data_IF_804799802528
#
_entry.id   IF_804799802528
#
_cell.length_a   1.000
_cell.length_b   1.000
_cell.length_c   1.000
_cell.angle_alpha   90.00
_cell.angle_beta   90.00
_cell.angle_gamma   90.00
#
_symmetry.space_group_name_H-M   'P 1'
#
loop_
_entity.id
_entity.type
_entity.pdbx_description
1 polymer ?
#
# COMPACT_ATOMS: atom_id res chain seq x y z
N UNK A 1 -3.64 -42.95 -60.67
CA UNK A 1 -4.37 -41.58 -61.26
C UNK A 1 -4.12 -40.65 -60.92
N UNK A 2 -3.46 -39.98 -61.34
CA UNK A 2 -3.89 -38.25 -61.48
C UNK A 2 -3.36 -37.46 -60.60
N UNK A 3 -2.51 -36.38 -60.11
CA UNK A 3 -1.28 -35.61 -60.76
C UNK A 3 -2.36 -34.26 -61.16
N UNK A 4 -1.93 -33.16 -60.71
CA UNK A 4 -2.09 -31.87 -60.92
C UNK A 4 -2.13 -30.87 -59.11
N UNK A 5 -1.64 -29.74 -59.15
CA UNK A 5 -0.34 -29.76 -60.21
C UNK A 5 -0.12 -28.07 -59.24
N UNK A 6 0.75 -27.58 -59.45
CA UNK A 6 1.53 -26.60 -58.48
C UNK A 6 0.84 -25.18 -58.99
N UNK A 7 0.20 -24.08 -58.43
CA UNK A 7 1.15 -22.25 -58.49
C UNK A 7 1.22 -21.34 -57.71
N UNK A 8 2.23 -21.68 -56.83
CA UNK A 8 3.18 -20.04 -57.10
C UNK A 8 2.08 -18.44 -56.85
N UNK A 9 2.81 -18.26 -56.13
CA UNK A 9 3.46 -16.81 -55.61
C UNK A 9 2.03 -15.64 -55.89
N UNK A 10 1.36 -14.84 -55.43
CA UNK A 10 0.66 -13.85 -55.32
C UNK A 10 1.62 -12.78 -54.36
N UNK A 11 2.17 -11.92 -55.19
CA UNK A 11 3.35 -11.10 -54.89
C UNK A 11 2.06 -9.85 -54.58
N UNK A 12 1.89 -9.14 -53.69
CA UNK A 12 0.85 -7.99 -53.50
C UNK A 12 1.65 -7.04 -54.29
N UNK A 13 1.22 -6.55 -54.82
CA UNK A 13 1.13 -4.96 -55.82
C UNK A 13 1.05 -3.59 -55.19
N UNK A 14 2.16 -2.97 -54.22
CA UNK A 14 1.75 -1.69 -54.07
C UNK A 14 2.07 -0.72 -54.84
N UNK A 15 0.86 0.12 -55.43
CA UNK A 15 0.63 1.24 -56.26
C UNK A 15 1.98 1.81 -55.97
N UNK A 16 2.72 2.49 -56.54
CA UNK A 16 3.67 3.82 -56.86
C UNK A 16 2.87 4.99 -56.55
N UNK A 17 3.11 5.93 -55.71
CA UNK A 17 2.67 7.05 -55.37
C UNK A 17 3.36 7.62 -56.25
N UNK A 18 3.24 8.56 -57.24
CA UNK A 18 3.75 9.42 -58.48
C UNK A 18 3.54 10.69 -57.68
N UNK A 19 4.78 11.41 -57.32
CA UNK A 19 5.04 12.58 -57.11
C UNK A 19 4.64 13.77 -58.19
N UNK A 20 4.48 14.61 -58.37
CA UNK A 20 3.97 15.61 -59.23
C UNK A 20 5.54 16.90 -59.54
N UNK A 21 5.56 16.48 -61.08
CA UNK A 21 6.75 17.16 -61.29
C UNK A 21 6.37 18.86 -61.30
N UNK A 22 7.16 19.22 -60.68
CA UNK A 22 7.11 21.00 -60.75
C UNK A 22 7.48 21.62 -61.49
N UNK A 23 7.34 22.29 -62.38
CA UNK A 23 7.83 23.08 -63.53
C UNK A 23 8.21 24.20 -62.82
N UNK A 24 9.79 24.57 -63.50
CA UNK A 24 10.75 25.23 -63.47
C UNK A 24 10.17 26.52 -63.67
N UNK A 25 9.88 27.87 -62.34
CA UNK A 25 9.79 29.17 -62.62
C UNK A 25 11.12 29.80 -62.50
N UNK A 26 11.25 31.09 -63.55
CA UNK A 26 12.21 31.49 -63.80
C UNK A 26 13.21 32.14 -62.46
N UNK A 27 14.37 32.20 -63.32
CA UNK A 27 15.15 32.75 -61.75
C UNK A 27 15.27 34.54 -62.01
N UNK A 28 15.03 34.70 -60.68
CA UNK A 28 14.81 36.05 -60.10
C UNK A 28 16.50 36.46 -59.83
N UNK A 29 17.03 37.14 -60.38
CA UNK A 29 18.30 37.96 -59.35
C UNK A 29 18.05 38.17 -58.32
N UNK A 30 18.72 37.41 -57.37
CA UNK A 30 18.52 37.64 -56.06
C UNK A 30 19.87 38.52 -56.02
N UNK A 31 19.57 39.74 -55.31
CA UNK A 31 20.50 40.65 -54.58
C UNK A 31 20.92 40.49 -53.40
N UNK A 32 22.31 39.80 -53.14
CA UNK A 32 22.98 39.60 -52.09
C UNK A 32 22.91 40.45 -50.55
N UNK A 33 21.75 40.74 -49.75
CA UNK A 33 21.93 41.23 -48.56
C UNK A 33 22.84 40.83 -47.89
N UNK A 34 23.69 41.13 -46.90
CA UNK A 34 24.85 40.53 -46.24
C UNK A 34 23.89 39.94 -45.11
N UNK A 35 23.95 38.89 -44.97
CA UNK A 35 23.82 37.72 -44.09
C UNK A 35 24.81 38.60 -42.44
N UNK A 36 24.02 38.96 -41.76
CA UNK A 36 24.72 39.86 -40.40
C UNK A 36 24.48 37.95 -40.03
N UNK A 37 25.56 37.59 -39.27
CA UNK A 37 25.59 36.35 -38.89
C UNK A 37 25.33 36.29 -37.35
N UNK A 38 24.24 36.56 -36.91
CA UNK A 38 23.60 36.23 -35.35
C UNK A 38 24.49 35.26 -35.07
N UNK A 39 25.42 35.55 -34.24
CA UNK A 39 26.31 34.35 -32.95
C UNK A 39 25.40 33.94 -32.45
N UNK A 40 24.73 33.14 -32.47
CA UNK A 40 23.85 32.47 -31.28
C UNK A 40 24.33 32.21 -29.92
N UNK A 41 23.62 33.18 -28.73
CA UNK A 41 24.82 33.44 -27.75
C UNK A 41 24.98 32.15 -27.14
N UNK A 42 26.58 31.41 -26.84
CA UNK A 42 26.37 30.35 -26.25
C UNK A 42 25.49 29.90 -25.28
N UNK A 43 25.23 28.43 -25.69
CA UNK A 43 24.25 27.85 -24.77
C UNK A 43 25.22 27.28 -23.31
N UNK A 44 24.54 28.46 -22.66
CA UNK A 44 25.19 28.13 -20.87
C UNK A 44 24.60 26.58 -20.73
N UNK A 45 25.61 25.85 -20.70
CA UNK A 45 24.98 24.61 -19.68
C UNK A 45 25.09 24.63 -18.48
N UNK A 46 23.86 24.63 -18.29
CA UNK A 46 24.07 24.56 -16.48
C UNK A 46 24.57 23.79 -15.92
N UNK A 47 25.65 24.04 -14.75
CA UNK A 47 25.98 23.35 -13.77
C UNK A 47 25.44 21.64 -13.27
N UNK A 48 25.87 20.95 -13.38
CA UNK A 48 25.15 19.69 -12.67
C UNK A 48 25.31 20.18 -10.86
N UNK A 49 25.48 21.10 -10.50
CA UNK A 49 25.40 21.92 -9.00
C UNK A 49 24.11 22.75 -8.93
N UNK A 50 23.65 23.08 -9.94
CA UNK A 50 22.42 23.83 -9.81
C UNK A 50 21.30 23.13 -9.15
N UNK A 51 21.18 23.20 -8.04
CA UNK A 51 19.63 23.11 -7.59
C UNK A 51 18.37 23.06 -8.07
N UNK A 52 18.29 24.25 -9.02
CA UNK A 52 16.85 23.97 -9.88
C UNK A 52 16.74 23.05 -11.01
N UNK A 53 18.18 22.16 -11.25
CA UNK A 53 17.82 20.96 -12.13
C UNK A 53 17.65 19.55 -11.42
N UNK A 54 17.32 19.74 -9.97
CA UNK A 54 16.23 18.42 -9.43
C UNK A 54 15.00 18.63 -8.52
N UNK A 55 14.36 17.88 -8.69
CA UNK A 55 13.40 17.44 -7.83
C UNK A 55 13.83 16.95 -6.40
N UNK A 56 12.86 17.18 -5.86
CA UNK A 56 13.12 16.85 -4.42
C UNK A 56 12.46 15.40 -4.85
N UNK A 57 13.11 14.24 -4.12
CA UNK A 57 12.49 13.14 -4.24
C UNK A 57 11.07 12.45 -3.49
N UNK A 58 11.28 13.35 -2.01
CA UNK A 58 9.63 12.91 -1.59
C UNK A 58 8.76 13.20 -2.08
N UNK A 59 9.19 14.58 -2.25
CA UNK A 59 7.86 15.45 -3.01
C UNK A 59 7.44 15.09 -4.45
N UNK A 60 8.05 14.19 -5.16
CA UNK A 60 8.29 13.39 -6.61
C UNK A 60 7.40 12.39 -6.49
N UNK A 61 7.83 11.71 -5.25
CA UNK A 61 7.05 10.36 -4.76
C UNK A 61 5.39 10.72 -4.23
N UNK A 62 4.99 11.60 -3.88
CA UNK A 62 3.65 12.42 -3.45
C UNK A 62 2.81 12.94 -4.91
N UNK A 63 3.59 13.38 -5.79
CA UNK A 63 3.46 13.43 -6.93
C UNK A 63 2.55 12.43 -7.77
N UNK A 64 3.18 11.05 -7.44
CA UNK A 64 2.94 10.15 -8.14
C UNK A 64 1.96 9.72 -7.74
N UNK A 65 2.08 9.59 -6.82
CA UNK A 65 1.05 8.69 -5.58
C UNK A 65 -0.56 9.96 -5.62
N UNK A 66 -0.40 10.75 -6.20
CA UNK A 66 -1.55 11.73 -6.27
C UNK A 66 -2.19 11.19 -8.06
N UNK A 67 -1.17 10.87 -8.89
CA UNK A 67 -1.62 10.00 -9.84
C UNK A 67 -2.23 8.76 -9.98
N UNK A 68 -1.90 7.66 -8.71
CA UNK A 68 -2.61 7.07 -8.06
C UNK A 68 -4.04 7.09 -7.96
N UNK A 69 -4.60 8.15 -7.10
CA UNK A 69 -5.45 8.97 -6.49
C UNK A 69 -6.48 9.31 -7.92
N UNK A 70 -5.97 9.49 -8.55
CA UNK A 70 -6.52 10.92 -9.79
C UNK A 70 -7.55 8.98 -10.78
N UNK A 71 -7.00 7.74 -10.76
CA UNK A 71 -7.53 6.79 -11.14
C UNK A 71 -8.78 6.60 -10.54
N UNK A 72 -8.90 6.98 -9.16
CA UNK A 72 -10.19 6.33 -8.06
C UNK A 72 -11.22 7.51 -9.16
N UNK A 73 -11.31 8.49 -10.02
CA UNK A 73 -12.27 9.31 -10.80
C UNK A 73 -12.19 9.26 -11.89
N UNK A 74 -11.31 8.26 -12.71
CA UNK A 74 -11.06 7.72 -13.90
C UNK A 74 -12.13 6.55 -14.01
N UNK A 75 -14.04 6.89 -14.85
CA UNK A 75 -15.11 6.21 -14.90
C UNK A 75 -14.69 5.27 -16.09
N UNK A 76 -13.15 5.07 -17.05
CA UNK A 76 -12.63 3.64 -17.53
C UNK A 76 -12.99 2.46 -16.99
N UNK A 77 -12.75 3.01 -15.45
CA UNK A 77 -12.38 1.58 -14.52
C UNK A 77 -13.48 1.31 -14.06
N UNK A 78 -13.56 0.17 -13.89
CA UNK A 78 -14.65 -0.86 -12.85
C UNK A 78 -14.59 -0.02 -11.27
N UNK A 79 -16.02 -0.27 -11.08
CA UNK A 79 -16.21 0.25 -9.77
C UNK A 79 -15.41 0.08 -8.52
N UNK A 80 -14.74 -0.98 -8.56
CA UNK A 80 -14.15 -1.36 -7.46
C UNK A 80 -12.70 -1.52 -8.02
N UNK A 81 -12.45 -1.59 -8.82
CA UNK A 81 -10.91 -1.10 -9.39
C UNK A 81 -10.42 0.01 -9.19
N UNK A 82 -11.90 1.26 -9.37
CA UNK A 82 -11.58 2.70 -8.77
C UNK A 82 -11.21 2.97 -6.93
N UNK A 83 -12.30 2.35 -6.21
CA UNK A 83 -12.13 2.07 -4.90
C UNK A 83 -10.35 1.44 -4.64
N UNK A 84 -10.04 0.55 -5.05
CA UNK A 84 -8.73 0.04 -5.07
C UNK A 84 -7.53 0.99 -5.07
N UNK A 85 -7.58 1.58 -5.87
CA UNK A 85 -6.62 3.08 -6.39
C UNK A 85 -7.03 3.92 -5.59
N UNK A 86 -8.12 4.14 -5.02
CA UNK A 86 -8.41 5.03 -3.72
C UNK A 86 -7.55 4.34 -1.95
N UNK A 87 -7.52 3.32 -1.81
CA UNK A 87 -6.62 2.12 -0.98
C UNK A 87 -5.77 2.19 -1.42
N UNK A 88 -4.88 2.25 -2.55
CA UNK A 88 -3.14 1.83 -2.98
C UNK A 88 -2.79 3.54 -2.68
N UNK A 89 -3.56 4.43 -2.42
CA UNK A 89 -3.00 5.73 -2.00
C UNK A 89 -2.56 5.42 -0.50
N UNK A 90 -3.86 5.51 -0.12
CA UNK A 90 -3.66 5.25 1.68
C UNK A 90 -2.19 4.19 1.76
N UNK A 91 -2.29 3.25 1.21
CA UNK A 91 -1.10 2.21 1.56
C UNK A 91 -0.05 2.81 1.19
N UNK A 92 0.59 3.79 0.01
CA UNK A 92 1.27 4.03 -0.13
C UNK A 92 1.95 5.67 0.96
N UNK A 93 1.02 5.97 1.09
CA UNK A 93 1.04 6.68 2.02
C UNK A 93 1.40 6.87 3.61
N UNK A 94 0.71 5.42 3.72
CA UNK A 94 0.85 4.64 5.06
C UNK A 94 2.57 4.26 5.08
N UNK A 95 3.41 3.54 3.87
CA UNK A 95 4.65 3.86 4.01
C UNK A 95 5.50 4.34 3.63
N UNK A 96 5.11 5.66 3.05
CA UNK A 96 5.73 6.79 2.42
C UNK A 96 6.20 7.84 4.18
N UNK A 97 5.48 7.73 5.18
CA UNK A 97 5.25 8.04 6.70
C UNK A 97 6.13 7.71 7.70
N UNK A 98 6.19 5.87 7.35
CA UNK A 98 7.27 4.99 8.09
C UNK A 98 8.41 5.17 8.00
N UNK A 99 8.55 5.65 6.69
CA UNK A 99 10.10 5.47 6.11
C UNK A 99 10.37 6.88 5.59
N UNK A 100 9.62 7.69 4.50
CA UNK A 100 10.28 8.55 4.38
C UNK A 100 10.61 9.97 5.45
N UNK A 101 9.32 9.83 5.79
CA UNK A 101 8.97 10.77 6.65
C UNK A 101 9.43 11.01 8.18
N UNK A 102 9.67 9.30 8.60
CA UNK A 102 10.65 9.12 9.40
C UNK A 102 12.00 9.38 9.51
N UNK A 103 12.25 9.28 8.20
CA UNK A 103 14.29 9.17 8.03
C UNK A 103 13.99 10.62 7.78
N UNK A 104 13.50 12.04 7.47
CA UNK A 104 13.79 13.41 7.64
C UNK A 104 13.60 13.83 9.35
N UNK A 105 12.58 12.97 9.73
CA UNK A 105 12.65 13.29 11.26
C UNK A 105 13.89 12.98 12.14
N UNK A 106 14.38 11.79 11.68
CA UNK A 106 15.72 10.96 11.79
C UNK A 106 16.52 12.68 11.67
N UNK A 107 17.19 12.99 10.25
CA UNK A 107 17.90 13.52 10.04
C UNK A 107 17.62 15.28 11.02
N UNK A 108 16.58 15.65 11.22
CA UNK A 108 16.50 16.76 12.54
C UNK A 108 16.98 16.54 13.47
N UNK A 109 16.61 15.14 14.23
CA UNK A 109 16.75 14.92 15.84
C UNK A 109 18.39 14.47 15.81
N UNK A 110 18.61 14.18 14.87
CA UNK A 110 20.42 14.29 14.96
C UNK A 110 21.71 15.18 14.53
N UNK A 111 20.43 16.31 14.21
CA UNK A 111 21.31 17.87 13.83
C UNK A 111 22.36 17.43 12.13
N UNK A 112 22.10 16.17 11.54
CA UNK A 112 22.34 15.83 10.66
C UNK A 112 21.67 16.63 8.97
N UNK A 113 21.41 17.75 9.48
CA UNK A 113 20.43 18.59 8.61
C UNK A 113 21.30 19.04 7.23
N UNK A 114 21.34 17.96 6.00
CA UNK A 114 22.29 18.52 4.77
C UNK A 114 20.73 18.88 3.95
N UNK A 115 21.10 20.29 3.11
CA UNK A 115 20.35 20.09 2.14
C UNK A 115 20.20 19.12 0.81
N UNK A 116 19.56 18.29 0.28
CA UNK A 116 19.16 17.76 -1.01
C UNK A 116 19.94 18.64 -2.39
N UNK A 117 19.97 17.30 -3.14
CA UNK A 117 20.47 18.52 -4.50
C UNK A 117 19.70 19.65 -4.74
N UNK A 118 18.21 19.48 -4.44
CA UNK A 118 17.20 20.60 -4.83
C UNK A 118 17.69 21.43 -3.85
N UNK A 119 18.09 21.77 -2.85
CA UNK A 119 18.77 23.10 -1.93
C UNK A 119 17.63 23.26 -0.96
N UNK A 120 16.52 22.07 -0.64
CA UNK A 120 15.59 21.86 0.34
C UNK A 120 16.25 21.54 1.85
N UNK A 121 16.16 21.82 2.67
CA UNK A 121 16.47 21.31 4.13
C UNK A 121 15.48 20.67 4.75
N UNK A 122 15.65 19.66 5.68
CA UNK A 122 14.73 18.59 5.79
C UNK A 122 13.39 19.07 6.42
N UNK A 123 13.87 20.22 7.25
CA UNK A 123 12.89 20.86 7.70
C UNK A 123 11.12 21.28 6.76
N UNK A 124 12.31 22.06 5.91
CA UNK A 124 11.47 23.04 5.07
C UNK A 124 10.42 21.51 4.04
N UNK A 125 11.01 20.96 3.65
CA UNK A 125 10.47 19.31 3.13
C UNK A 125 9.66 18.92 3.73
N UNK A 126 9.64 18.80 5.30
CA UNK A 126 8.47 18.25 6.09
C UNK A 126 7.44 19.28 5.71
N UNK A 127 7.54 20.57 5.80
CA UNK A 127 6.52 21.44 6.22
C UNK A 127 5.61 21.62 4.85
N UNK A 128 6.31 21.10 3.57
CA UNK A 128 5.75 21.13 2.12
C UNK A 128 5.33 19.92 2.10
N UNK A 129 5.73 18.73 2.52
CA UNK A 129 4.94 17.67 2.33
C UNK A 129 3.93 17.56 3.26
N UNK A 130 3.76 17.75 4.66
CA UNK A 130 2.25 18.28 5.59
C UNK A 130 1.27 18.83 4.56
N UNK A 131 1.68 19.94 4.26
CA UNK A 131 0.81 20.62 3.26
C UNK A 131 0.30 19.99 2.23
N UNK A 132 0.93 19.56 1.36
CA UNK A 132 0.54 18.74 0.60
C UNK A 132 -0.07 17.39 0.76
N UNK A 133 -0.21 16.54 1.80
CA UNK A 133 -0.50 15.70 1.96
C UNK A 133 -1.48 15.69 3.16
N UNK A 134 -2.53 17.26 3.48
CA UNK A 134 -3.21 17.60 4.61
C UNK A 134 -4.46 17.67 3.50
N UNK A 135 -3.80 18.56 1.95
CA UNK A 135 -4.71 18.91 1.13
C UNK A 135 -5.33 17.44 -0.05
N UNK A 136 -4.16 16.08 0.06
CA UNK A 136 -4.56 15.25 -0.97
C UNK A 136 -5.26 14.36 0.15
N UNK A 137 -5.52 13.73 1.48
CA UNK A 137 -6.30 13.46 2.10
C UNK A 137 -7.56 14.00 2.64
N UNK A 138 -7.85 15.23 2.42
CA UNK A 138 -9.30 15.87 2.28
C UNK A 138 -9.59 15.59 0.59
N UNK A 139 -9.12 15.43 -0.27
CA UNK A 139 -9.53 14.93 -1.43
C UNK A 139 -9.59 13.97 -1.30
N UNK A 140 -9.03 12.50 -0.69
CA UNK A 140 -9.25 10.99 -0.77
C UNK A 140 -10.66 10.97 0.12
N UNK A 141 -11.20 11.70 1.16
CA UNK A 141 -11.94 11.48 1.89
C UNK A 141 -13.19 11.76 1.24
N UNK A 142 -13.15 13.33 0.27
CA UNK A 142 -14.18 13.83 -0.57
C UNK A 142 -14.57 12.44 -1.56
N UNK A 143 -13.11 11.62 -2.44
CA UNK A 143 -13.99 11.07 -3.17
C UNK A 143 -14.55 9.86 -2.70
N UNK A 144 -13.93 9.64 -1.56
CA UNK A 144 -14.60 8.29 -1.10
C UNK A 144 -16.38 8.77 -0.68
N UNK A 145 -16.40 9.64 0.11
CA UNK A 145 -17.77 9.95 0.57
C UNK A 145 -19.09 10.22 -0.19
N UNK A 146 -18.47 11.32 -1.16
CA UNK A 146 -19.20 12.28 -2.59
C UNK A 146 -19.51 11.05 -3.96
N UNK A 147 -18.41 10.58 -4.00
CA UNK A 147 -18.49 9.41 -5.40
C UNK A 147 -18.40 7.99 -5.21
N UNK A 148 -17.12 7.14 -4.72
CA UNK A 148 -17.29 6.02 -4.83
C UNK A 148 -18.20 5.60 -3.69
N UNK A 149 -18.74 5.97 -2.47
CA UNK A 149 -19.66 4.97 -1.53
C UNK A 149 -21.31 5.40 -2.39
N UNK A 150 -21.38 6.40 -2.83
CA UNK A 150 -22.49 6.94 -3.44
C UNK A 150 -23.26 6.23 -4.80
N UNK A 151 -21.54 5.59 -5.60
CA UNK A 151 -21.69 4.74 -6.97
C UNK A 151 -22.17 3.36 -6.83
N UNK A 152 -21.18 2.86 -5.57
CA UNK A 152 -21.60 1.49 -5.00
C UNK A 152 -22.88 1.35 -4.06
N UNK A 153 -23.34 2.48 -3.56
CA UNK A 153 -24.89 2.17 -3.17
C UNK A 153 -25.60 2.15 -4.38
N UNK A 154 -25.63 2.43 -5.67
CA UNK A 154 -26.45 2.11 -6.92
C UNK A 154 -25.91 0.43 -7.56
N UNK A 155 -24.75 -0.28 -6.91
CA UNK A 155 -24.77 -1.32 -7.09
C UNK A 155 -25.15 -2.45 -6.16
N UNK A 156 -26.04 -2.00 -5.07
CA UNK A 156 -26.46 -2.47 -3.59
C UNK A 156 -25.35 -2.53 -2.89
N UNK A 157 -24.19 -2.14 -2.90
CA UNK A 157 -22.83 -2.47 -2.01
C UNK A 157 -23.19 -1.22 -1.19
N UNK A 158 -23.58 -0.92 0.19
CA UNK A 158 -24.10 -0.11 0.81
C UNK A 158 -23.45 -0.20 2.29
N UNK A 159 -22.96 0.85 2.07
CA UNK A 159 -22.20 1.70 4.30
C UNK A 159 -23.12 1.96 4.77
N UNK A 160 -23.82 1.21 6.11
CA UNK A 160 -25.13 1.82 6.40
C UNK A 160 -25.08 1.96 8.08
N UNK A 161 -24.78 3.62 7.86
CA UNK A 161 -24.41 4.71 8.86
C UNK A 161 -24.78 4.43 10.07
N UNK A 162 -24.43 4.45 11.36
CA UNK A 162 -25.22 4.79 12.43
C UNK A 162 -26.50 5.61 12.49
N UNK A 163 -26.51 6.72 12.00
CA UNK A 163 -27.82 7.49 11.83
C UNK A 163 -28.85 6.61 11.09
N UNK A 164 -28.51 5.70 10.33
CA UNK A 164 -30.01 5.25 9.20
C UNK A 164 -30.00 4.12 9.73
N UNK A 165 -29.44 3.15 11.39
CA UNK A 165 -29.52 1.87 11.71
C UNK A 165 -31.14 2.17 12.38
N UNK A 166 -32.09 1.24 11.73
CA UNK A 166 -33.51 0.78 11.82
C UNK A 166 -33.50 -0.39 13.21
N UNK A 167 -34.34 -0.34 14.04
CA UNK A 167 -34.89 -0.89 15.35
C UNK A 167 -34.05 -2.71 14.40
N UNK A 168 -34.45 -3.24 14.19
CA UNK A 168 -33.45 -4.00 13.32
C UNK A 168 -32.13 -4.15 13.41
N UNK A 169 -31.66 -3.42 12.54
CA UNK A 169 -30.31 -3.54 12.44
C UNK A 169 -29.81 -3.08 13.95
N UNK A 170 -30.08 -2.15 14.92
CA UNK A 170 -29.87 -2.23 16.29
C UNK A 170 -29.65 -3.27 17.46
N UNK A 171 -30.47 -3.76 17.14
CA UNK A 171 -30.61 -5.00 18.21
C UNK A 171 -29.95 -6.27 17.46
N UNK A 172 -29.28 -5.87 15.95
CA UNK A 172 -28.60 -7.38 15.83
C UNK A 172 -27.32 -6.83 16.21
N UNK A 173 -26.93 -5.57 15.90
CA UNK A 173 -25.59 -4.88 16.05
C UNK A 173 -25.41 -5.07 17.64
N UNK A 174 -26.21 -4.75 18.55
CA UNK A 174 -26.12 -5.10 19.80
C UNK A 174 -25.65 -6.53 19.98
N UNK A 175 -26.62 -7.96 19.75
CA UNK A 175 -26.03 -8.41 20.09
C UNK A 175 -24.89 -9.42 19.30
N UNK A 176 -24.28 -8.87 18.10
CA UNK A 176 -23.27 -9.02 17.52
C UNK A 176 -21.59 -8.51 18.67
N UNK A 177 -21.96 -7.08 18.79
CA UNK A 177 -20.84 -6.45 19.62
C UNK A 177 -20.83 -7.43 20.97
N UNK A 178 -21.85 -7.59 21.77
CA UNK A 178 -21.96 -8.40 23.13
C UNK A 178 -20.87 -9.78 22.66
N UNK A 179 -21.61 -10.59 21.81
CA UNK A 179 -20.95 -12.07 21.54
C UNK A 179 -19.65 -12.01 20.80
N UNK A 180 -19.26 -11.19 20.15
CA UNK A 180 -18.26 -11.51 19.10
C UNK A 180 -16.96 -10.57 19.27
N UNK A 181 -17.55 -8.76 19.61
CA UNK A 181 -16.55 -7.67 20.18
C UNK A 181 -16.55 -7.58 21.68
N UNK A 182 -17.34 -7.45 22.35
CA UNK A 182 -16.60 -6.88 23.83
C UNK A 182 -16.08 -8.18 24.67
N UNK A 183 -15.96 -9.75 24.28
CA UNK A 183 -14.97 -10.73 24.90
C UNK A 183 -13.79 -10.31 24.19
N UNK A 184 -13.84 -9.52 23.21
CA UNK A 184 -12.31 -9.51 22.68
C UNK A 184 -12.00 -7.82 22.46
N UNK A 185 -12.01 -6.86 23.11
CA UNK A 185 -11.69 -6.01 23.47
C UNK A 185 -11.44 -5.42 24.91
N UNK A 186 -10.30 -4.63 25.16
CA UNK A 186 -9.99 -4.60 26.56
C UNK A 186 -9.90 -2.80 26.70
N UNK A 187 -10.89 -2.30 27.29
CA UNK A 187 -10.87 -0.96 27.64
C UNK A 187 -9.35 -0.65 28.78
N UNK A 188 -8.80 0.70 28.41
CA UNK A 188 -7.43 0.81 29.23
C UNK A 188 -7.89 2.29 29.53
N UNK A 189 -8.25 2.95 31.15
CA UNK A 189 -7.64 3.80 31.39
C UNK A 189 -6.89 4.39 31.42
N UNK A 190 -6.80 5.72 31.19
CA UNK A 190 -5.96 6.42 31.55
C UNK A 190 -5.08 7.37 32.78
N UNK A 191 -4.90 6.90 33.29
CA UNK A 191 -4.33 7.36 34.68
C UNK A 191 -3.02 8.48 34.56
N UNK A 192 -2.80 9.63 34.70
CA UNK A 192 -1.81 10.53 34.85
C UNK A 192 -0.36 10.25 35.24
N UNK A 193 -0.37 8.72 36.36
CA UNK A 193 0.59 8.42 37.13
C UNK A 193 0.90 7.30 36.33
N UNK A 194 0.48 6.76 35.64
CA UNK A 194 1.21 5.61 34.64
C UNK A 194 1.26 6.40 33.05
N UNK A 195 2.02 5.58 32.54
CA UNK A 195 2.98 5.94 31.02
C UNK A 195 1.57 5.87 30.24
N UNK A 196 1.42 6.16 28.90
CA UNK A 196 0.52 5.77 27.63
C UNK A 196 0.18 4.79 27.42
N UNK A 197 -0.50 3.65 27.50
CA UNK A 197 -0.53 2.02 27.05
C UNK A 197 0.56 2.27 25.31
N UNK A 198 1.11 1.09 25.44
CA UNK A 198 1.55 0.89 23.79
C UNK A 198 0.73 0.76 22.60
N UNK A 199 0.71 1.55 21.61
CA UNK A 199 -0.05 1.24 20.72
C UNK A 199 0.67 0.53 19.63
N UNK A 200 -0.05 -0.67 19.41
CA UNK A 200 0.91 -1.15 17.81
C UNK A 200 0.48 -0.06 16.65
N UNK A 201 1.82 0.04 15.70
CA UNK A 201 1.15 1.31 14.84
C UNK A 201 0.42 0.08 13.58
N UNK A 202 -0.36 1.68 13.16
CA UNK A 202 -1.47 1.10 12.64
C UNK A 202 -2.38 0.82 12.38
N UNK A 203 -3.21 0.64 14.32
CA UNK A 203 -3.98 -0.20 14.91
C UNK A 203 -5.00 0.97 14.82
N UNK A 204 -6.30 0.30 14.97
CA UNK A 204 -7.67 1.37 15.14
C UNK A 204 -7.67 1.68 16.43
N UNK A 205 -7.74 2.59 17.33
CA UNK A 205 -7.77 2.74 18.65
C UNK A 205 -9.34 4.12 18.87
N UNK A 206 -9.78 4.02 19.78
CA UNK A 206 -10.64 4.71 20.41
C UNK A 206 -10.01 6.15 21.79
N UNK A 207 -9.71 6.79 21.55
CA UNK A 207 -10.11 7.65 22.90
C UNK A 207 -11.66 8.19 23.42
N UNK A 208 -11.88 7.85 24.39
CA UNK A 208 -12.88 7.71 25.41
C UNK A 208 -12.84 8.67 26.47
N UNK A 209 -13.51 9.72 26.12
CA UNK A 209 -13.86 10.61 27.28
C UNK A 209 -15.16 10.04 28.42
N UNK A 210 -14.35 10.34 29.74
CA UNK A 210 -15.69 9.67 31.12
C UNK A 210 -15.90 10.73 31.64
N UNK A 211 -16.97 10.54 32.27
CA UNK A 211 -17.73 11.10 33.77
C UNK A 211 -17.70 10.39 34.67
N UNK A 212 -17.56 10.37 36.27
CA UNK A 212 -17.88 9.39 36.94
C UNK A 212 -16.59 8.74 37.45
N UNK A 213 -16.82 8.19 38.75
CA UNK A 213 -15.94 6.93 38.98
C UNK A 213 -16.21 5.66 38.69
N UNK A 214 -14.71 5.27 38.82
CA UNK A 214 -14.44 3.11 38.35
C UNK A 214 -15.20 2.85 39.01
N UNK A 215 -15.37 1.30 39.13
CA UNK A 215 -15.42 0.18 40.18
C UNK A 215 -14.59 0.26 41.04
N UNK A 216 -13.49 0.92 40.72
CA UNK A 216 -12.18 0.82 42.14
C UNK A 216 -12.39 2.76 42.66
N UNK A 217 -13.04 2.74 42.22
CA UNK A 217 -13.38 4.44 43.16
C UNK A 217 -12.77 5.40 42.53
N UNK A 218 -11.58 5.51 41.42
CA UNK A 218 -11.08 6.61 40.54
C UNK A 218 -12.37 7.39 39.41
N UNK A 219 -11.15 8.52 39.35
CA UNK A 219 -12.09 9.10 38.60
C UNK A 219 -10.74 9.67 37.33
N UNK A 220 -11.09 8.50 36.28
CA UNK A 220 -10.33 8.11 35.50
C UNK A 220 -11.07 8.92 34.13
N UNK A 221 -10.65 10.16 33.86
CA UNK A 221 -11.53 10.99 33.11
C UNK A 221 -11.29 10.62 31.58
N UNK A 222 -10.38 9.65 31.14
CA UNK A 222 -10.10 9.07 29.70
C UNK A 222 -10.08 7.99 29.97
N UNK A 223 -9.89 6.77 28.87
CA UNK A 223 -9.46 5.67 28.30
C UNK A 223 -9.26 5.46 26.97
N UNK A 224 -8.72 4.64 26.97
CA UNK A 224 -8.32 4.33 25.60
C UNK A 224 -8.53 2.84 25.22
N UNK A 225 -9.77 2.33 23.81
CA UNK A 225 -10.00 1.09 23.60
C UNK A 225 -9.22 0.86 22.08
N UNK A 226 -8.60 -0.10 22.18
CA UNK A 226 -7.97 -1.01 21.44
C UNK A 226 -8.28 -1.51 21.00
N UNK A 227 -8.62 -1.89 19.22
CA UNK A 227 -9.53 -2.94 18.70
C UNK A 227 -8.55 -3.70 18.31
N UNK A 228 -8.36 -4.77 18.43
CA UNK A 228 -7.48 -5.92 18.19
C UNK A 228 -7.81 -6.03 16.51
N UNK A 229 -6.46 -6.59 15.70
CA UNK A 229 -6.27 -6.89 14.35
C UNK A 229 -7.14 -7.95 14.07
N UNK A 230 -7.65 -8.91 14.80
CA UNK A 230 -8.35 -10.13 14.51
C UNK A 230 -9.81 -9.90 14.30
N UNK A 231 -10.34 -8.49 14.50
CA UNK A 231 -11.84 -8.27 14.65
C UNK A 231 -11.82 -7.39 12.83
N UNK A 232 -12.94 -8.09 11.77
CA UNK A 232 -12.62 -7.79 10.75
C UNK A 232 -13.37 -6.35 10.95
N UNK A 233 -12.72 -5.44 10.32
CA UNK A 233 -13.10 -4.02 10.07
C UNK A 233 -14.21 -3.44 9.41
N UNK A 234 -14.90 -4.59 8.99
CA UNK A 234 -16.16 -4.42 8.14
C UNK A 234 -16.90 -5.59 8.25
N UNK A 235 -18.51 -5.19 8.45
CA UNK A 235 -19.15 -6.57 9.14
C UNK A 235 -20.07 -6.86 7.83
N UNK A 236 -20.28 -7.59 7.32
CA UNK A 236 -21.52 -8.04 6.66
C UNK A 236 -22.64 -8.23 6.96
N UNK A 237 -23.72 -7.39 6.90
CA UNK A 237 -24.88 -7.42 7.57
C UNK A 237 -26.05 -8.54 7.50
N UNK A 238 -26.28 -9.58 7.85
CA UNK A 238 -27.33 -10.40 7.55
C UNK A 238 -28.45 -9.79 6.51
N UNK A 239 -29.09 -10.48 5.56
CA UNK A 239 -29.99 -9.72 4.31
C UNK A 239 -31.31 -9.85 5.31
N UNK A 240 -31.55 -10.55 6.20
CA UNK A 240 -33.23 -10.28 6.99
C UNK A 240 -33.11 -9.40 7.84
N UNK A 241 -31.71 -8.41 8.60
CA UNK A 241 -31.57 -7.27 8.65
C UNK A 241 -31.43 -6.32 8.26
N UNK A 242 -30.51 -5.80 7.14
CA UNK A 242 -29.94 -5.54 6.38
C UNK A 242 -30.82 -5.10 4.96
N UNK A 243 -31.90 -5.92 4.84
CA UNK A 243 -32.24 -6.07 3.40
C UNK A 243 -31.91 -6.55 2.18
N UNK A 244 -31.88 -6.65 0.89
CA UNK A 244 -31.16 -7.04 -0.33
C UNK A 244 -30.11 -6.43 -0.33
N UNK A 245 -28.94 -7.44 -1.21
CA UNK A 245 -27.78 -6.39 -1.59
C UNK A 245 -26.57 -6.92 -0.25
N UNK A 246 -24.99 -6.37 -0.81
CA UNK A 246 -24.36 -6.36 -0.26
C UNK A 246 -24.15 -5.17 1.45
N UNK A 247 -25.02 -5.36 2.42
CA UNK A 247 -24.89 -4.53 3.13
C UNK A 247 -23.93 -4.67 4.28
N UNK A 248 -23.06 -3.29 4.83
CA UNK A 248 -22.63 -3.39 6.04
C UNK A 248 -22.27 -2.19 6.76
N UNK A 249 -21.77 -2.97 7.89
CA UNK A 249 -21.29 -2.17 9.09
C UNK A 249 -19.63 -1.82 9.47
N UNK A 250 -19.30 -0.58 9.38
CA UNK A 250 -18.23 -0.24 10.08
C UNK A 250 -18.09 -1.02 11.26
N UNK A 251 -17.19 -1.95 11.58
CA UNK A 251 -16.77 -1.91 13.52
C UNK A 251 -16.44 -1.14 14.45
N UNK A 252 -15.73 0.22 13.62
CA UNK A 252 -15.96 1.37 14.44
C UNK A 252 -16.97 1.86 14.75
N UNK A 253 -18.43 2.15 14.23
CA UNK A 253 -19.54 2.11 14.72
C UNK A 253 -20.22 1.79 15.54
N UNK A 254 -19.85 0.33 15.29
CA UNK A 254 -20.51 -0.67 16.51
C UNK A 254 -19.92 -0.42 18.04
N UNK A 255 -18.52 -0.73 18.20
CA UNK A 255 -17.93 -0.14 19.02
C UNK A 255 -18.16 1.42 19.65
N UNK A 256 -18.39 2.18 18.92
CA UNK A 256 -19.02 3.65 19.07
C UNK A 256 -20.64 3.34 19.65
N UNK A 257 -21.14 2.88 19.34
CA UNK A 257 -22.90 2.79 19.51
C UNK A 257 -22.71 2.12 20.97
N UNK A 258 -21.93 1.34 21.42
CA UNK A 258 -21.72 0.50 22.54
C UNK A 258 -20.45 0.91 23.47
N UNK A 259 -19.93 1.72 23.60
CA UNK A 259 -18.71 2.02 24.34
C UNK A 259 -19.20 2.59 26.19
N UNK A 260 -20.32 2.82 25.66
CA UNK A 260 -21.00 3.12 27.41
C UNK A 260 -21.26 1.18 27.81
N UNK A 261 -21.31 0.45 27.06
CA UNK A 261 -21.14 -0.90 27.85
C UNK A 261 -19.69 -1.60 28.62
N UNK A 262 -18.85 -0.79 28.11
CA UNK A 262 -17.54 -1.53 28.18
C UNK A 262 -16.92 -0.62 29.45
N UNK A 263 -17.49 0.66 30.11
CA UNK A 263 -17.43 1.47 30.89
C UNK A 263 -18.85 1.57 32.10
N UNK A 264 -18.91 -0.44 32.89
CA UNK A 264 -19.59 -0.22 34.10
C UNK A 264 -19.65 0.91 34.94
N UNK A 265 -20.40 1.76 35.04
CA UNK A 265 -20.97 2.79 36.14
C UNK A 265 -20.36 4.33 36.16
N UNK A 266 -19.47 4.55 34.85
CA UNK A 266 -19.52 5.52 33.95
C UNK A 266 -20.11 5.69 32.82
N UNK A 267 -19.79 7.32 32.67
CA UNK A 267 -20.61 7.99 31.86
C UNK A 267 -20.03 8.32 30.31
N UNK A 268 -20.19 7.87 29.45
CA UNK A 268 -19.23 7.73 27.92
C UNK A 268 -19.73 9.81 27.52
N UNK A 269 -18.90 10.67 27.90
CA UNK A 269 -19.07 11.67 26.66
C UNK A 269 -19.11 11.52 25.74
N UNK A 270 -17.84 10.61 25.19
CA UNK A 270 -16.97 10.62 23.82
C UNK A 270 -16.35 10.10 23.82
N UNK A 271 -17.08 9.39 22.57
CA UNK A 271 -15.83 7.67 21.82
C UNK A 271 -15.24 8.41 20.14
N UNK A 272 -13.73 8.63 20.45
CA UNK A 272 -13.31 9.19 19.17
C UNK A 272 -11.75 7.83 18.52
N UNK A 273 -12.54 7.44 17.04
CA UNK A 273 -11.38 6.77 16.37
C UNK A 273 -10.20 7.76 16.47
N UNK A 274 -8.65 6.76 16.31
CA UNK A 274 -8.15 7.47 16.18
C UNK A 274 -7.01 6.41 15.55
N UNK A 275 -5.76 6.82 14.82
CA UNK A 275 -5.21 5.46 14.62
C UNK A 275 -3.34 6.36 14.33
N UNK A 276 -2.35 5.81 15.09
CA UNK A 276 -0.86 6.28 14.81
C UNK A 276 -0.12 5.14 14.01
N UNK A 277 0.25 5.99 13.13
CA UNK A 277 1.48 5.48 12.51
C UNK A 277 2.84 6.09 12.86
N UNK A 278 4.01 4.45 13.08
CA UNK A 278 5.21 4.76 13.50
C UNK A 278 6.36 4.77 12.77
N UNK A 279 7.46 4.96 12.70
CA UNK A 279 8.47 5.25 12.17
C UNK A 279 8.54 3.10 11.92
N UNK A 280 9.13 2.79 10.59
CA UNK A 280 9.08 1.70 10.31
C UNK A 280 10.62 0.93 9.63
N UNK A 281 11.32 1.88 9.88
CA UNK A 281 12.80 2.11 9.08
C UNK A 281 13.31 1.54 10.32
N UNK A 282 14.13 0.43 9.36
CA UNK A 282 14.93 -0.86 10.54
C UNK A 282 16.49 0.25 10.57
N UNK A 283 17.17 0.56 11.93
CA UNK A 283 18.67 1.22 11.78
C UNK A 283 19.08 0.64 12.24
N UNK A 284 19.82 -0.73 11.44
CA UNK A 284 20.75 -1.75 12.05
C UNK A 284 22.09 -1.07 11.85
N UNK A 285 22.92 -1.09 12.50
CA UNK A 285 24.34 -0.43 12.10
C UNK A 285 24.52 -1.79 11.51
N UNK A 286 25.14 -1.63 10.31
CA UNK A 286 25.59 -3.56 9.79
C UNK A 286 27.16 -3.06 10.28
N UNK A 287 28.14 -2.09 10.56
CA UNK A 287 29.46 -1.98 10.88
C UNK A 287 29.46 -2.62 12.00
N UNK A 288 28.98 -2.36 12.55
CA UNK A 288 28.79 -2.83 14.48
C UNK A 288 28.70 -4.19 15.06
N UNK A 289 27.59 -4.88 13.85
CA UNK A 289 27.22 -5.77 14.22
C UNK A 289 27.34 -7.16 14.28
N UNK A 290 27.75 -8.04 14.82
CA UNK A 290 28.62 -9.36 14.85
C UNK A 290 27.59 -10.34 14.03
N UNK A 291 26.26 -10.63 14.32
CA UNK A 291 24.92 -11.16 14.10
C UNK A 291 24.06 -10.32 13.30
N UNK A 292 23.92 -10.27 12.31
CA UNK A 292 22.90 -9.46 11.94
C UNK A 292 21.26 -10.01 11.78
N UNK A 293 21.31 -11.32 12.00
CA UNK A 293 19.90 -11.97 12.02
C UNK A 293 19.66 -11.67 13.74
N UNK A 294 20.35 -11.45 14.62
CA UNK A 294 19.80 -11.54 16.11
C UNK A 294 19.19 -9.77 15.95
N UNK A 295 20.18 -8.98 15.58
CA UNK A 295 20.02 -7.87 15.55
C UNK A 295 18.94 -6.71 14.78
N UNK A 296 18.39 -7.89 13.90
CA UNK A 296 17.13 -7.78 13.08
C UNK A 296 16.11 -8.05 13.89
N UNK A 297 16.12 -9.18 14.38
CA UNK A 297 15.07 -9.60 15.67
C UNK A 297 14.93 -8.76 16.87
N UNK A 298 15.79 -8.05 17.50
CA UNK A 298 15.53 -7.19 18.01
C UNK A 298 14.68 -5.83 17.68
N UNK A 299 15.32 -5.47 16.38
CA UNK A 299 14.70 -4.26 16.17
C UNK A 299 13.34 -4.64 15.58
N UNK A 300 13.06 -5.79 14.41
CA UNK A 300 11.62 -6.06 14.37
C UNK A 300 10.57 -5.99 15.53
N UNK A 301 10.78 -6.26 16.82
CA UNK A 301 10.15 -5.91 17.88
C UNK A 301 10.06 -4.34 17.98
N UNK A 302 10.76 -3.94 18.08
CA UNK A 302 10.87 -2.35 18.30
C UNK A 302 10.06 -1.56 17.18
N UNK A 303 10.04 -2.14 15.75
CA UNK A 303 9.26 -1.78 14.87
C UNK A 303 8.06 -1.33 15.26
N UNK A 304 7.11 -2.58 16.02
CA UNK A 304 6.07 -2.05 16.50
C UNK A 304 5.67 -1.05 17.64
N UNK A 305 6.44 -0.76 17.52
CA UNK A 305 6.67 0.56 18.92
C UNK A 305 7.83 1.53 18.31
N UNK A 306 8.26 1.93 17.16
CA UNK A 306 9.02 2.69 17.25
C UNK A 306 8.10 4.52 17.46
N UNK A 307 9.06 5.37 17.24
CA UNK A 307 8.49 7.03 17.32
C UNK A 307 7.51 7.38 16.12
N UNK A 308 6.35 8.26 16.82
CA UNK A 308 5.51 8.08 15.91
C UNK A 308 5.81 9.40 15.06
N UNK A 309 4.87 9.35 13.83
CA UNK A 309 5.37 10.00 12.85
C UNK A 309 4.00 10.44 12.08
N UNK A 310 2.42 10.15 12.32
CA UNK A 310 1.21 10.80 12.17
C UNK A 310 0.32 10.18 13.05
N UNK A 311 -0.57 10.99 12.96
CA UNK A 311 -1.61 11.23 13.91
C UNK A 311 -3.05 10.92 12.41
N UNK A 312 -3.69 10.30 12.67
CA UNK A 312 -4.99 10.18 12.04
C UNK A 312 -6.04 10.30 12.82
N UNK A 313 -7.28 11.07 13.16
CA UNK A 313 -8.28 11.33 13.95
C UNK A 313 -9.47 11.56 13.45
N UNK A 314 -10.96 10.83 13.77
CA UNK A 314 -11.98 11.31 13.20
C UNK A 314 -12.27 12.54 13.62
N UNK A 315 -12.75 13.49 11.94
CA UNK A 315 -12.91 15.10 12.48
C UNK A 315 -13.96 15.65 13.49
N UNK A 316 -14.61 14.79 14.07
CA UNK A 316 -15.28 14.79 15.21
C UNK A 316 -14.80 15.13 16.77
N UNK A 317 -13.44 14.56 16.60
CA UNK A 317 -12.67 14.63 17.73
C UNK A 317 -12.53 15.85 18.19
N UNK A 318 -12.97 16.45 19.65
CA UNK A 318 -12.69 17.89 19.88
C UNK A 318 -11.33 17.65 20.37
N UNK A 319 -10.62 19.23 20.10
CA UNK A 319 -9.46 19.75 20.11
C UNK A 319 -9.05 19.45 21.41
N UNK A 320 -9.52 19.95 22.50
CA UNK A 320 -8.57 19.11 23.79
C UNK A 320 -8.05 17.92 23.70
N UNK A 321 -8.71 16.75 22.81
CA UNK A 321 -8.62 15.48 23.02
C UNK A 321 -7.11 14.92 21.66
N UNK A 322 -7.11 15.73 20.58
CA UNK A 322 -6.32 15.80 19.55
C UNK A 322 -4.63 16.15 20.33
N UNK A 323 -5.08 17.62 21.03
CA UNK A 323 -4.17 18.15 21.72
C UNK A 323 -3.03 17.24 22.85
N UNK A 324 -4.23 16.62 23.46
CA UNK A 324 -3.72 15.49 24.36
C UNK A 324 -3.04 14.29 23.60
N UNK A 325 -3.43 14.02 22.65
CA UNK A 325 -2.93 12.81 22.13
C UNK A 325 -1.12 13.31 21.21
N UNK A 326 -1.88 14.48 20.83
CA UNK A 326 -0.42 15.06 19.99
C UNK A 326 0.85 14.78 21.07
N UNK A 327 0.21 15.47 22.29
CA UNK A 327 1.57 15.75 23.12
C UNK A 327 1.64 14.34 23.72
N UNK A 328 0.72 13.41 23.66
CA UNK A 328 1.73 12.18 24.42
C UNK A 328 2.12 11.40 23.33
N UNK A 329 2.03 12.07 22.05
CA UNK A 329 2.91 11.06 21.02
C UNK A 329 4.01 11.69 20.18
N UNK A 330 4.27 13.24 21.30
CA UNK A 330 5.54 13.88 20.82
C UNK A 330 5.28 14.21 19.40
N UNK A 331 3.87 14.54 18.88
CA UNK A 331 3.61 15.30 17.76
C UNK A 331 3.48 16.58 17.26
N UNK A 332 3.38 17.04 16.36
CA UNK A 332 3.02 18.54 16.02
C UNK A 332 1.47 18.53 15.27
N UNK A 333 0.55 19.59 14.91
CA UNK A 333 -0.48 20.03 14.34
C UNK A 333 0.23 19.40 13.02
N UNK A 334 0.83 19.80 12.37
CA UNK A 334 1.63 19.40 11.12
C UNK A 334 1.41 17.78 10.81
N UNK A 335 1.19 16.93 12.12
CA UNK A 335 1.09 15.75 11.60
C UNK A 335 0.54 15.24 11.98
N UNK A 336 -1.46 16.17 12.75
CA UNK A 336 -2.41 15.90 12.86
C UNK A 336 -3.38 15.86 11.84
N UNK A 337 -4.06 14.32 11.61
CA UNK A 337 -5.27 14.74 9.95
C UNK A 337 -6.18 13.94 10.43
N UNK A 338 -7.34 14.83 10.61
CA UNK A 338 -8.70 14.92 11.12
C UNK A 338 -9.38 14.51 9.47
N UNK A 339 -9.94 13.20 9.90
CA UNK A 339 -10.53 12.89 8.32
C UNK A 339 -12.13 12.40 8.54
N UNK A 340 -12.87 12.84 7.54
CA UNK A 340 -14.18 12.81 7.45
C UNK A 340 -14.64 11.18 7.19
N UNK A 341 -14.67 10.43 7.97
CA UNK A 341 -14.32 8.84 7.68
C UNK A 341 -13.73 7.50 8.65
N UNK A 342 -13.35 6.44 8.38
CA UNK A 342 -12.90 5.81 8.92
C UNK A 342 -11.66 6.15 9.05
N UNK A 343 -10.82 5.97 10.10
CA UNK A 343 -9.17 5.98 9.92
C UNK A 343 -9.09 4.47 9.10
N UNK A 344 -8.19 4.09 9.01
CA UNK A 344 -7.41 3.52 8.11
C UNK A 344 -7.80 2.72 6.92
N UNK A 345 -8.22 3.36 5.49
CA UNK A 345 -8.68 3.21 4.77
C UNK A 345 -8.59 1.93 4.32
N UNK A 346 -7.38 1.10 4.12
CA UNK A 346 -7.31 0.13 3.65
C UNK A 346 -7.60 -1.03 4.33
N UNK A 347 -8.26 -1.48 5.41
CA UNK A 347 -9.21 -1.95 5.58
C UNK A 347 -10.49 -2.66 4.44
N UNK A 348 -10.59 -1.47 3.75
CA UNK A 348 -11.52 -1.51 2.93
C UNK A 348 -10.74 -2.55 1.54
N UNK A 349 -10.58 -2.70 1.33
CA UNK A 349 -9.58 -3.79 0.46
C UNK A 349 -10.35 -5.14 0.51
N UNK A 350 -10.97 -5.63 1.73
CA UNK A 350 -11.83 -7.17 1.85
C UNK A 350 -13.16 -6.44 0.70
N UNK A 351 -13.51 -5.86 0.33
CA UNK A 351 -15.36 -5.46 -0.17
C UNK A 351 -14.20 -5.14 -2.20
N UNK A 352 -12.96 -5.13 -2.09
CA UNK A 352 -12.49 -5.19 -3.54
C UNK A 352 -12.58 -5.96 -4.30
N UNK A 353 -13.13 -7.37 -3.71
CA UNK A 353 -12.83 -8.42 -4.60
C UNK A 353 -13.99 -9.49 -4.21
N UNK A 354 -15.36 -8.53 -4.38
CA UNK A 354 -16.60 -9.45 -3.99
C UNK A 354 -16.75 -10.27 -5.03
N UNK A 355 -16.50 -11.50 -5.26
CA UNK A 355 -17.76 -12.13 -6.23
C UNK A 355 -19.18 -12.18 -7.13
N UNK A 356 -19.45 -11.42 -6.04
CA UNK A 356 -21.16 -10.99 -6.34
C UNK A 356 -20.85 -9.79 -7.35
N UNK A 357 -19.90 -9.16 -8.12
CA UNK A 357 -19.88 -8.36 -8.65
C UNK A 357 -18.79 -8.37 -9.73
N UNK A 358 -18.63 -8.88 -10.13
CA UNK A 358 -17.75 -9.06 -11.45
C UNK A 358 -17.59 -8.27 -12.41
N UNK A 359 -18.86 -7.40 -12.68
CA UNK A 359 -18.62 -6.64 -13.60
C UNK A 359 -17.97 -5.23 -13.43
N UNK A 360 -17.86 -5.39 -11.79
CA UNK A 360 -16.84 -4.13 -11.03
C UNK A 360 -15.65 -4.02 -10.87
N UNK A 361 -15.77 -5.19 -11.52
CA UNK A 361 -13.93 -5.52 -11.38
C UNK A 361 -13.35 -5.57 -12.80
N UNK A 362 -11.92 -5.56 -13.02
CA UNK A 362 -11.39 -5.99 -14.62
C UNK A 362 -11.49 -7.76 -14.20
N UNK A 363 -11.74 -7.89 -15.32
CA UNK A 363 -11.54 -9.46 -15.76
C UNK A 363 -10.72 -10.44 -15.59
N UNK A 364 -10.82 -11.21 -15.04
CA UNK A 364 -9.10 -12.12 -14.52
C UNK A 364 -8.34 -12.16 -15.67
N UNK A 365 -7.27 -12.01 -14.92
CA UNK A 365 -5.74 -11.95 -16.65
C UNK A 365 -5.17 -13.76 -16.19
N UNK A 366 -5.27 -14.51 -17.10
CA UNK A 366 -4.85 -15.78 -17.06
C UNK A 366 -3.01 -15.67 -17.48
N UNK A 367 -2.08 -15.68 -17.28
CA UNK A 367 -1.21 -15.33 -18.16
C UNK A 367 -0.57 -16.39 -18.86
N UNK A 368 -0.17 -16.20 -20.67
CA UNK A 368 0.43 -17.38 -21.16
C UNK A 368 1.28 -18.24 -20.66
N UNK A 369 1.67 -19.52 -20.59
CA UNK A 369 2.71 -20.39 -20.97
C UNK A 369 3.62 -20.21 -22.21
N UNK A 370 4.55 -19.54 -22.20
CA UNK A 370 5.62 -19.31 -23.35
C UNK A 370 5.29 -20.87 -24.58
N UNK A 371 5.36 -20.31 -26.07
CA UNK A 371 5.02 -21.63 -26.79
C UNK A 371 6.50 -22.47 -26.63
N UNK A 372 7.38 -22.39 -26.66
CA UNK A 372 8.69 -23.14 -26.07
C UNK A 372 8.49 -23.87 -25.28
N UNK A 373 7.87 -23.54 -24.17
CA UNK A 373 7.35 -24.28 -22.58
C UNK A 373 6.21 -24.93 -22.69
N UNK A 374 4.79 -24.84 -23.48
CA UNK A 374 3.55 -25.35 -23.78
C UNK A 374 3.40 -26.77 -23.56
N UNK A 375 4.29 -27.71 -24.18
CA UNK A 375 4.55 -28.99 -24.49
C UNK A 375 5.83 -29.70 -24.18
N UNK A 376 6.51 -28.85 -23.12
CA UNK A 376 7.55 -29.66 -22.93
C UNK A 376 7.57 -30.71 -21.21
N UNK A 377 7.56 -31.60 -21.98
CA UNK A 377 7.44 -32.65 -20.25
C UNK A 377 8.79 -32.67 -19.50
N UNK A 378 10.12 -31.88 -20.04
CA UNK A 378 11.36 -31.66 -19.43
C UNK A 378 11.90 -30.17 -19.86
N UNK A 379 11.76 -29.55 -18.88
CA UNK A 379 12.74 -27.94 -19.29
C UNK A 379 13.77 -27.97 -19.21
N UNK A 380 14.63 -28.66 -18.85
CA UNK A 380 16.42 -28.59 -19.22
C UNK A 380 16.67 -28.96 -20.78
N UNK A 381 15.58 -29.87 -21.52
CA UNK A 381 15.70 -30.12 -22.88
C UNK A 381 15.73 -29.12 -23.63
N UNK A 382 15.13 -27.93 -23.54
CA UNK A 382 14.22 -26.31 -23.96
C UNK A 382 15.46 -25.50 -23.91
N UNK A 383 16.09 -24.90 -22.23
CA UNK A 383 16.93 -24.26 -21.71
C UNK A 383 18.18 -24.76 -22.21
N UNK A 384 18.49 -26.32 -22.36
CA UNK A 384 19.89 -26.19 -22.97
C UNK A 384 20.09 -25.95 -24.61
N UNK A 385 19.26 -25.86 -25.04
CA UNK A 385 19.54 -25.62 -26.70
C UNK A 385 19.06 -24.32 -26.99
N UNK A 386 18.63 -23.09 -26.04
CA UNK A 386 18.32 -21.98 -26.33
C UNK A 386 17.95 -20.83 -25.05
N UNK A 387 18.63 -19.74 -24.59
CA UNK A 387 17.90 -19.14 -23.57
C UNK A 387 16.51 -18.41 -23.82
N UNK A 388 15.82 -18.73 -22.27
CA UNK A 388 14.47 -17.78 -22.22
C UNK A 388 14.24 -16.87 -21.61
N UNK A 389 13.66 -16.01 -22.34
CA UNK A 389 12.78 -14.32 -21.54
C UNK A 389 11.42 -14.80 -21.49
N UNK A 390 11.26 -14.77 -20.08
CA UNK A 390 9.89 -14.28 -19.46
C UNK A 390 9.48 -12.86 -19.13
N UNK A 391 8.20 -12.27 -19.77
CA UNK A 391 8.32 -11.34 -19.44
C UNK A 391 6.83 -11.39 -17.85
N UNK A 392 6.82 -10.53 -16.97
CA UNK A 392 5.75 -11.49 -16.28
C UNK A 392 5.03 -9.79 -15.98
N UNK A 393 3.72 -9.92 -15.82
CA UNK A 393 3.30 -11.06 -15.15
C UNK A 393 2.18 -11.79 -16.38
N UNK A 394 2.86 -11.22 -17.86
CA UNK A 394 1.82 -11.52 -19.09
C UNK A 394 2.06 -12.85 -18.80
N UNK A 395 3.53 -13.19 -19.03
CA UNK A 395 4.18 -14.61 -19.27
C UNK A 395 3.97 -15.34 -17.74
N UNK A 396 3.34 -16.48 -17.82
CA UNK A 396 3.75 -17.48 -16.44
C UNK A 396 4.74 -17.74 -15.41
N UNK A 397 4.87 -17.73 -14.36
CA UNK A 397 5.84 -17.62 -13.93
C UNK A 397 5.84 -19.55 -13.02
N UNK A 398 5.21 -20.18 -13.73
CA UNK A 398 4.73 -21.52 -13.36
C UNK A 398 6.39 -22.42 -13.92
N UNK A 399 6.50 -21.85 -15.26
CA UNK A 399 7.81 -22.79 -15.77
C UNK A 399 9.08 -22.62 -15.14
N UNK A 400 9.49 -21.06 -13.69
CA UNK A 400 10.32 -20.74 -13.06
C UNK A 400 10.27 -22.21 -11.47
N UNK A 401 9.23 -22.44 -11.23
CA UNK A 401 8.75 -22.80 -10.45
C UNK A 401 8.92 -24.41 -10.65
N UNK A 402 8.83 -24.82 -12.11
CA UNK A 402 8.81 -26.46 -12.79
C UNK A 402 10.22 -27.07 -12.84
N UNK A 403 10.50 -25.88 -13.25
CA UNK A 403 12.54 -26.10 -13.38
C UNK A 403 13.06 -26.40 -12.31
N UNK A 404 12.80 -26.06 -10.58
CA UNK A 404 12.54 -26.50 -9.73
C UNK A 404 12.55 -27.42 -8.82
N UNK A 405 10.74 -27.56 -9.46
CA UNK A 405 10.90 -28.93 -9.42
C UNK A 405 10.94 -30.11 -10.18
N UNK A 406 11.40 -29.77 -11.32
CA UNK A 406 12.22 -30.90 -11.85
C UNK A 406 13.34 -31.09 -11.31
N UNK A 407 14.50 -30.27 -10.86
CA UNK A 407 15.66 -30.14 -10.48
C UNK A 407 15.67 -31.13 -8.85
N UNK A 408 14.78 -30.67 -8.73
CA UNK A 408 14.58 -31.39 -7.10
C UNK A 408 14.56 -33.12 -7.41
N UNK A 409 13.80 -33.59 -8.51
CA UNK A 409 13.45 -34.67 -8.86
C UNK A 409 14.39 -35.57 -9.77
N UNK A 410 15.10 -34.47 -10.70
CA UNK A 410 16.62 -35.30 -11.56
C UNK A 410 17.45 -35.75 -11.11
N UNK A 411 17.92 -36.91 -11.42
CA UNK A 411 19.07 -37.52 -10.33
C UNK A 411 20.31 -36.87 -10.87
N UNK A 412 20.50 -36.26 -12.41
CA UNK A 412 21.42 -35.83 -12.68
C UNK A 412 21.62 -34.49 -12.40
N UNK A 413 20.98 -33.65 -11.24
CA UNK A 413 21.25 -32.19 -11.12
C UNK A 413 21.78 -32.67 -9.40
N UNK A 414 23.13 -32.38 -9.52
CA UNK A 414 23.64 -32.33 -7.79
C UNK A 414 23.62 -30.98 -7.11
N UNK A 415 23.28 -30.06 -7.48
CA UNK A 415 22.99 -29.07 -6.57
C UNK A 415 22.41 -27.94 -7.19
N UNK A 416 22.21 -27.14 -6.21
CA UNK A 416 21.13 -25.75 -6.45
C UNK A 416 21.78 -24.72 -5.73
N UNK A 417 21.19 -23.85 -6.45
CA UNK A 417 21.93 -22.59 -5.75
C UNK A 417 21.08 -21.32 -6.16
N UNK A 418 20.67 -20.73 -5.53
CA UNK A 418 19.70 -20.29 -5.50
C UNK A 418 19.67 -18.65 -4.09
N UNK A 419 19.02 -17.34 -4.87
CA UNK A 419 18.64 -16.33 -4.32
C UNK A 419 17.63 -15.61 -3.81
N UNK A 420 17.08 -15.11 -3.11
CA UNK A 420 15.35 -15.33 -2.63
C UNK A 420 15.93 -13.67 -1.86
N UNK A 421 14.98 -12.92 -2.69
CA UNK A 421 14.83 -11.64 -2.11
C UNK A 421 13.66 -11.45 -1.06
N UNK A 422 12.50 -11.63 -1.96
CA UNK A 422 11.27 -11.95 -1.18
C UNK A 422 10.34 -13.06 -1.12
N UNK A 423 10.78 -13.73 -0.82
CA UNK A 423 9.89 -15.37 -0.95
C UNK A 423 8.47 -15.57 -0.99
N UNK A 424 8.13 -15.05 0.33
CA UNK A 424 6.39 -14.74 0.45
C UNK A 424 6.59 -15.40 1.55
N UNK A 425 4.96 -16.26 2.24
CA UNK A 425 4.98 -16.69 3.31
C UNK A 425 4.31 -18.27 2.96
N UNK A 426 3.73 -18.68 1.92
CA UNK A 426 3.93 -19.51 1.13
C UNK A 426 4.90 -19.85 -0.35
N UNK A 427 5.52 -19.81 -0.39
CA UNK A 427 6.63 -20.37 -1.64
C UNK A 427 7.14 -21.47 -1.69
N UNK A 428 5.99 -21.64 -3.22
CA UNK A 428 6.60 -22.86 -4.02
C UNK A 428 8.04 -23.10 -4.64
N UNK A 429 8.99 -22.10 -4.58
CA UNK A 429 10.47 -22.35 -4.40
C UNK A 429 11.01 -22.55 -3.43
N UNK A 430 10.12 -22.41 -2.27
CA UNK A 430 10.93 -22.65 -1.02
C UNK A 430 10.65 -24.32 -0.59
N UNK A 431 9.28 -24.95 -1.20
CA UNK A 431 9.39 -26.02 -1.10
C UNK A 431 9.74 -26.91 -1.88
N UNK A 432 10.55 -26.27 -3.12
CA UNK A 432 10.83 -26.95 -4.10
C UNK A 432 12.11 -27.43 -3.86
N UNK A 433 12.97 -26.13 -3.10
CA UNK A 433 14.51 -26.53 -2.47
C UNK A 433 14.41 -27.26 -1.01
N UNK A 434 13.73 -27.33 -0.36
CA UNK A 434 13.36 -28.27 0.66
C UNK A 434 13.49 -29.92 -0.03
N UNK A 435 12.34 -30.20 -1.09
CA UNK A 435 12.21 -31.44 -2.02
C UNK A 435 13.84 -32.05 -1.84
N UNK A 436 14.28 -31.02 -2.73
CA UNK A 436 15.93 -30.85 -3.48
C UNK A 436 16.74 -31.26 -2.34
N UNK A 437 16.95 -30.80 -1.14
CA UNK A 437 17.89 -30.85 0.05
C UNK A 437 17.15 -32.10 0.82
N UNK A 438 16.07 -32.80 0.80
CA UNK A 438 15.31 -33.96 1.32
C UNK A 438 15.96 -35.26 0.06
N UNK A 439 15.78 -35.05 -1.26
CA UNK A 439 16.31 -35.85 -1.83
C UNK A 439 17.91 -35.72 -1.99
N UNK A 440 18.31 -35.35 -1.31
CA UNK A 440 20.19 -35.65 -1.15
C UNK A 440 20.79 -34.79 -2.38
N UNK A 441 20.31 -33.85 -2.38
CA UNK A 441 21.23 -32.25 -3.40
C UNK A 441 21.57 -31.77 -2.80
N UNK A 442 22.74 -30.89 -2.81
CA UNK A 442 23.12 -29.94 -1.91
C UNK A 442 22.60 -28.55 -3.01
N UNK A 443 21.70 -28.13 -1.21
CA UNK A 443 21.15 -26.70 -1.78
C UNK A 443 22.09 -25.72 -1.22
N UNK A 444 22.19 -24.35 -1.72
CA UNK A 444 22.62 -23.11 -1.14
C UNK A 444 21.44 -21.85 -1.44
N UNK A 445 20.55 -21.73 -0.49
CA UNK A 445 20.07 -20.12 -0.78
C UNK A 445 20.53 -19.14 0.16
N UNK A 446 20.68 -18.31 -0.94
CA UNK A 446 21.32 -16.87 -0.21
C UNK A 446 20.01 -15.90 0.20
N UNK A 447 19.83 -15.65 1.20
CA UNK A 447 18.45 -14.60 1.62
C UNK A 447 18.72 -13.51 1.84
N UNK A 448 18.33 -12.37 1.35
CA UNK A 448 18.54 -10.83 1.67
C UNK A 448 17.54 -10.66 3.48
N UNK A 449 18.35 -10.61 4.24
CA UNK A 449 17.80 -10.58 5.24
C UNK A 449 16.82 -8.68 5.90
N UNK A 450 17.54 -8.33 4.75
CA UNK A 450 16.76 -6.37 4.77
C UNK A 450 15.46 -6.22 3.54
N UNK A 451 15.18 -7.00 3.16
CA UNK A 451 14.10 -7.47 2.59
C UNK A 451 12.94 -6.44 2.89
N UNK A 452 12.90 -4.97 2.91
CA UNK A 452 12.30 -4.47 3.36
C UNK A 452 10.44 -4.74 3.64
N UNK A 453 9.85 -4.86 4.84
CA UNK A 453 8.43 -5.77 5.54
C UNK A 453 8.69 -7.17 4.96
N UNK A 454 9.29 -7.77 4.47
CA UNK A 454 9.20 -9.32 4.54
C UNK A 454 10.75 -9.56 5.55
N UNK A 455 11.50 -8.94 6.30
CA UNK A 455 12.18 -9.94 7.06
C UNK A 455 11.86 -10.34 8.29
N UNK A 456 10.74 -10.62 8.52
CA UNK A 456 10.51 -11.18 9.82
C UNK A 456 10.07 -12.90 8.68
N UNK A 457 9.59 -12.55 7.42
CA UNK A 457 9.49 -14.02 6.77
C UNK A 457 10.55 -14.54 6.67
N UNK A 458 11.61 -13.78 6.02
CA UNK A 458 13.04 -14.13 5.24
C UNK A 458 13.68 -14.63 6.58
N UNK A 459 13.97 -13.74 7.74
CA UNK A 459 14.62 -14.45 9.00
C UNK A 459 14.13 -16.15 9.35
N UNK A 460 12.94 -16.52 9.33
CA UNK A 460 12.11 -17.90 9.46
C UNK A 460 12.76 -18.41 8.82
N UNK A 461 13.30 -18.18 7.21
CA UNK A 461 13.48 -19.49 6.18
C UNK A 461 14.70 -19.67 6.82
N UNK A 462 15.97 -19.28 7.55
CA UNK A 462 17.17 -19.40 7.97
C UNK A 462 17.21 -20.87 9.00
N UNK A 463 16.09 -21.08 9.50
CA UNK A 463 15.58 -22.24 10.03
C UNK A 463 14.93 -23.82 9.53
N UNK A 464 14.35 -23.35 8.45
CA UNK A 464 14.30 -24.38 7.67
C UNK A 464 15.29 -25.13 6.93
#
# INVERSE_FOLDING_TARGET
>A
MSNEGLNENEQLDVPAVSLPVIDEAPVETVVETPVVETVAAPVVVPSLDDSSLYIHRELSQLQFNIRVLEQALDESYPLLERLKFLLIFSSNLDEFFEIRVAGLKKQINFAREQAGADGLQPHQALSRIADLVHEQVGRQYAILNDVLFPALAKHGINFIRRRYWTTKHKAWVRRYFRDEIAPIITPIGLDPTHPFPLLVNKSLNFIVELEGVDAFGRDSGLAVIPAPRLLPRIIKVPEEVGGPGANYVFLSSMIHAHADDLFPGMKVKGCYQFRLTRNADLSVDTEDVEDLARALRGELFSRRYGDAVRLEVVDTCPKHLTDQLLKQFGLSEHELYQVNGPVNLTRLFSITGLDSHPELQHAPFTPVIPKLLQNSENIFSVVSKQDILLLHPFESFTPVVDLLRQAAKDPHVLAIKQTLYRSGANSEIVDALVEAARNGKEVTAVIELRARFDEESNLSLIHI
#
